data_IF_996295861974
#
_entry.id   IF_996295861974
#
_cell.length_a   1.000
_cell.length_b   1.000
_cell.length_c   1.000
_cell.angle_alpha   90.00
_cell.angle_beta   90.00
_cell.angle_gamma   90.00
#
_symmetry.space_group_name_H-M   'P 1'
#
loop_
_entity.id
_entity.type
_entity.pdbx_description
1 polymer ?
#
# COMPACT_ATOMS: atom_id res chain seq x y z
N UNK A 1 3.37 -16.54 14.03
CA UNK A 1 2.74 -17.84 13.86
C UNK A 1 4.14 -18.87 13.25
N UNK A 2 4.41 -19.71 14.02
CA UNK A 2 5.84 -20.92 13.93
C UNK A 2 5.63 -21.26 12.84
N UNK A 3 4.56 -22.10 12.36
CA UNK A 3 3.82 -22.84 10.81
C UNK A 3 3.84 -21.84 9.81
N UNK A 4 4.17 -20.87 9.92
CA UNK A 4 3.95 -19.86 8.66
C UNK A 4 5.60 -19.68 8.24
N UNK A 5 6.38 -19.88 8.58
CA UNK A 5 7.64 -19.80 8.02
C UNK A 5 8.25 -21.12 7.65
N UNK A 6 8.75 -21.21 6.10
CA UNK A 6 9.70 -22.24 5.68
C UNK A 6 10.81 -22.68 6.64
N UNK A 7 10.66 -24.01 7.54
CA UNK A 7 12.03 -24.42 8.26
C UNK A 7 12.35 -23.00 9.38
N UNK A 8 11.05 -22.71 9.57
CA UNK A 8 10.91 -21.92 11.35
C UNK A 8 11.72 -20.42 11.24
N UNK A 9 12.24 -20.23 9.81
CA UNK A 9 13.15 -19.21 9.48
C UNK A 9 12.20 -17.90 9.65
N UNK A 10 11.91 -17.45 10.57
CA UNK A 10 11.27 -15.94 10.63
C UNK A 10 12.21 -14.85 10.00
N UNK A 11 11.56 -13.32 10.11
CA UNK A 11 11.83 -12.15 10.18
C UNK A 11 13.48 -11.74 10.82
N UNK A 12 13.79 -12.43 11.64
CA UNK A 12 14.67 -12.29 12.72
C UNK A 12 15.77 -13.26 11.62
N UNK A 13 16.12 -13.48 10.68
CA UNK A 13 17.10 -14.03 9.97
C UNK A 13 16.70 -13.42 8.15
N UNK A 14 17.19 -12.29 7.85
CA UNK A 14 16.38 -11.92 6.77
C UNK A 14 18.19 -11.11 6.22
N UNK A 15 17.80 -10.24 4.66
CA UNK A 15 19.36 -9.64 4.10
C UNK A 15 20.31 -8.78 5.31
N UNK A 16 19.87 -8.58 6.69
CA UNK A 16 20.59 -7.99 7.71
C UNK A 16 20.70 -6.32 7.12
N UNK A 17 20.17 -5.84 6.19
CA UNK A 17 20.50 -4.57 5.71
C UNK A 17 20.31 -3.86 7.26
N UNK A 18 19.79 -3.95 8.17
CA UNK A 18 20.42 -3.05 9.93
C UNK A 18 22.08 -3.44 10.32
N UNK A 19 22.21 -4.27 9.81
CA UNK A 19 23.72 -4.73 10.42
C UNK A 19 24.62 -4.17 9.19
N UNK A 20 24.02 -3.91 8.05
CA UNK A 20 25.25 -4.14 6.70
C UNK A 20 24.96 -3.19 5.70
N UNK A 21 24.38 -2.77 6.01
CA UNK A 21 23.76 -0.87 5.93
C UNK A 21 25.00 -0.11 4.79
N UNK A 22 26.37 0.12 5.61
CA UNK A 22 27.41 0.45 5.20
C UNK A 22 27.64 0.04 3.95
N UNK A 23 28.08 -1.56 3.51
CA UNK A 23 28.48 -2.50 2.62
C UNK A 23 27.08 -2.34 1.48
N UNK A 24 25.76 -2.18 2.02
CA UNK A 24 24.68 -2.34 1.07
C UNK A 24 24.87 -1.02 0.01
N UNK A 25 24.96 0.16 0.91
CA UNK A 25 25.15 1.37 0.19
C UNK A 25 26.42 1.67 -0.77
N UNK A 26 27.75 1.17 -0.07
CA UNK A 26 28.92 0.99 -1.60
C UNK A 26 28.62 0.27 -2.57
N UNK A 27 27.77 -0.87 -2.45
CA UNK A 27 27.61 -1.69 -3.56
C UNK A 27 26.70 -1.32 -4.60
N UNK A 28 25.37 -0.62 -3.83
CA UNK A 28 24.56 0.44 -4.80
C UNK A 28 25.18 1.23 -5.56
N UNK A 29 26.51 1.97 -4.80
CA UNK A 29 27.55 2.87 -5.80
C UNK A 29 28.61 2.20 -6.80
N UNK A 30 29.10 1.20 -6.30
CA UNK A 30 29.63 0.52 -7.67
C UNK A 30 29.10 -0.21 -7.98
N UNK A 31 27.55 -0.53 -8.59
CA UNK A 31 26.29 -0.45 -9.76
C UNK A 31 25.80 0.19 -10.31
N UNK A 32 26.64 1.71 -9.86
CA UNK A 32 26.28 3.10 -10.29
C UNK A 32 24.47 3.16 -10.20
N UNK A 33 23.90 2.71 -9.42
CA UNK A 33 22.29 2.98 -8.70
C UNK A 33 23.16 4.65 -8.38
N UNK A 34 21.35 5.82 -8.45
CA UNK A 34 21.90 6.92 -8.47
C UNK A 34 20.73 7.22 -7.56
N UNK A 35 19.81 6.01 -6.98
CA UNK A 35 18.43 6.32 -6.10
C UNK A 35 18.83 5.56 -5.24
N UNK A 36 18.04 5.08 -3.97
CA UNK A 36 17.72 4.17 -3.31
C UNK A 36 16.49 4.34 -2.78
N UNK A 37 15.35 3.32 -2.60
CA UNK A 37 14.29 3.10 -1.69
C UNK A 37 14.15 2.25 -0.99
N UNK A 38 13.75 2.49 0.27
CA UNK A 38 14.08 2.18 1.25
C UNK A 38 12.78 2.69 2.73
N UNK A 39 12.58 2.42 3.90
CA UNK A 39 11.70 3.07 4.65
C UNK A 39 12.23 3.03 5.70
N UNK A 40 11.01 4.05 6.80
CA UNK A 40 11.69 4.85 8.37
C UNK A 40 10.70 3.27 8.60
N UNK A 41 11.08 2.53 9.63
CA UNK A 41 10.17 1.93 10.80
C UNK A 41 9.25 2.29 11.67
N UNK A 42 8.11 3.06 11.71
CA UNK A 42 6.95 3.41 12.85
C UNK A 42 7.25 2.78 14.22
N UNK A 43 7.54 1.25 13.69
CA UNK A 43 7.74 1.06 15.33
C UNK A 43 8.82 1.07 15.71
N UNK A 44 10.21 1.18 15.08
CA UNK A 44 11.31 1.16 15.62
C UNK A 44 11.50 2.76 15.92
N UNK A 45 11.07 3.36 15.12
CA UNK A 45 11.21 4.94 15.28
C UNK A 45 10.61 5.64 17.15
N UNK A 46 9.05 5.03 16.77
CA UNK A 46 8.34 5.34 18.28
C UNK A 46 7.93 4.07 18.21
N UNK A 47 8.22 3.21 19.18
CA UNK A 47 7.69 1.60 19.88
C UNK A 47 6.20 1.36 19.76
N UNK A 48 5.97 2.87 20.52
CA UNK A 48 4.65 2.50 21.34
C UNK A 48 3.40 3.44 20.24
N UNK A 49 3.98 3.64 19.16
CA UNK A 49 3.37 4.34 17.94
C UNK A 49 3.20 6.09 18.15
N UNK A 50 2.91 6.42 19.70
CA UNK A 50 2.39 7.59 20.26
C UNK A 50 3.42 8.50 20.80
N UNK A 51 4.67 7.26 21.54
CA UNK A 51 5.32 7.89 22.84
C UNK A 51 6.75 9.27 22.30
N UNK A 52 7.87 8.63 23.24
CA UNK A 52 8.99 8.69 22.40
C UNK A 52 9.64 8.58 21.04
N UNK A 53 10.32 9.48 20.50
CA UNK A 53 11.05 8.93 19.60
C UNK A 53 12.33 8.06 20.36
N UNK A 54 13.01 7.05 19.82
CA UNK A 54 13.85 6.29 19.99
C UNK A 54 15.05 6.90 19.36
N UNK A 55 15.94 7.57 20.41
CA UNK A 55 17.42 8.33 19.81
C UNK A 55 18.18 7.07 18.88
N UNK A 56 18.62 6.07 19.40
CA UNK A 56 19.23 4.85 18.57
C UNK A 56 18.40 4.57 17.05
N UNK A 57 16.98 4.80 17.35
CA UNK A 57 17.12 4.94 15.79
C UNK A 57 16.94 6.02 14.87
N UNK A 58 16.67 7.22 15.38
CA UNK A 58 17.03 8.53 15.04
C UNK A 58 18.40 8.15 14.33
N UNK A 59 19.72 8.09 15.23
CA UNK A 59 20.90 7.92 14.75
C UNK A 59 21.22 6.99 13.67
N UNK A 60 20.81 5.88 13.71
CA UNK A 60 20.58 5.18 12.81
C UNK A 60 20.33 5.61 10.97
N UNK A 61 18.60 5.92 11.12
CA UNK A 61 18.72 6.75 9.85
C UNK A 61 18.82 7.82 9.62
N UNK A 62 19.31 8.63 10.34
CA UNK A 62 20.32 9.57 10.24
C UNK A 62 21.76 9.20 8.93
N UNK A 63 22.57 8.38 9.81
CA UNK A 63 23.85 7.58 8.94
C UNK A 63 23.37 7.16 8.23
N UNK A 64 22.15 6.37 7.58
CA UNK A 64 21.81 5.60 6.52
C UNK A 64 21.67 6.58 5.36
N UNK A 65 21.23 7.85 5.83
CA UNK A 65 20.48 8.64 5.13
C UNK A 65 21.80 9.72 4.08
N UNK A 66 22.98 10.24 5.68
CA UNK A 66 23.67 10.52 5.36
C UNK A 66 24.88 9.78 4.26
N UNK A 67 25.11 8.82 4.54
CA UNK A 67 25.41 7.88 3.70
C UNK A 67 25.42 8.12 2.25
N UNK A 68 23.73 7.93 2.09
CA UNK A 68 23.04 7.70 0.53
C UNK A 68 23.83 9.17 0.21
N UNK A 69 23.30 10.60 0.52
CA UNK A 69 23.57 11.70 0.06
C UNK A 69 24.86 12.09 -0.24
N UNK A 70 25.75 11.48 0.47
CA UNK A 70 27.38 11.47 0.53
C UNK A 70 27.64 10.55 -0.64
N UNK A 71 26.67 8.91 -1.26
CA UNK A 71 27.95 8.54 -2.25
C UNK A 71 26.88 8.91 -3.95
N UNK A 72 25.71 10.05 -3.47
CA UNK A 72 25.77 10.63 -4.81
C UNK A 72 24.05 9.56 -4.71
N UNK A 73 23.74 9.23 -3.92
CA UNK A 73 22.43 8.22 -4.11
C UNK A 73 21.79 8.67 -3.80
N UNK A 74 20.20 9.47 -4.54
CA UNK A 74 18.81 9.82 -3.74
C UNK A 74 17.87 8.53 -3.02
N UNK A 75 17.52 8.98 -1.76
CA UNK A 75 16.59 8.34 -1.11
C UNK A 75 15.51 8.69 -1.10
N UNK A 76 14.80 7.49 -1.52
CA UNK A 76 13.14 7.63 -1.51
C UNK A 76 12.76 6.38 -0.33
N UNK A 77 11.97 7.45 0.87
CA UNK A 77 11.73 6.81 1.52
C UNK A 77 10.39 7.12 1.75
N UNK A 78 9.84 5.46 2.60
CA UNK A 78 8.68 4.98 2.87
C UNK A 78 8.33 5.14 4.01
N UNK A 79 7.03 5.73 4.57
CA UNK A 79 6.78 5.99 5.74
C UNK A 79 6.29 4.29 6.58
N UNK A 80 5.56 3.71 5.46
CA UNK A 80 4.97 2.57 5.57
C UNK A 80 5.03 1.29 5.07
N UNK A 81 6.01 0.09 5.45
CA UNK A 81 5.56 -0.64 5.01
C UNK A 81 5.83 -2.39 5.80
N UNK A 82 4.14 -1.97 6.15
CA UNK A 82 3.40 -3.14 6.88
C UNK A 82 4.01 -3.12 8.50
N UNK A 83 4.77 -2.25 8.80
CA UNK A 83 5.62 -2.73 10.11
C UNK A 83 4.44 -1.62 11.29
N UNK A 84 3.41 -1.74 11.72
CA UNK A 84 2.76 -1.24 12.55
C UNK A 84 3.13 -1.15 14.14
N UNK A 85 3.55 -0.37 14.76
CA UNK A 85 3.82 -0.60 16.63
C UNK A 85 2.11 -1.88 17.21
N UNK A 86 3.10 -2.44 17.32
CA UNK A 86 1.65 -3.47 18.52
C UNK A 86 0.93 -3.00 19.17
N UNK A 87 1.30 -1.71 19.82
CA UNK A 87 -0.01 -0.95 20.67
C UNK A 87 -0.86 -0.16 19.88
N UNK A 88 -0.48 0.31 18.60
CA UNK A 88 -1.55 0.65 17.70
C UNK A 88 -2.02 -0.68 16.93
N UNK A 89 -1.71 -1.28 16.49
CA UNK A 89 -2.75 -2.92 16.63
C UNK A 89 -3.59 -3.04 17.46
N UNK A 90 -3.22 -2.83 18.68
CA UNK A 90 -3.82 -3.32 20.38
C UNK A 90 -5.58 -2.20 20.26
N UNK A 91 -5.01 -1.18 19.71
CA UNK A 91 -6.22 -0.50 19.70
C UNK A 91 -7.05 -0.54 19.15
N UNK A 92 -7.31 -1.41 17.74
CA UNK A 92 -7.77 -1.50 16.45
C UNK A 92 -7.12 -1.22 15.40
N UNK A 93 -5.76 -0.85 15.03
CA UNK A 93 -5.15 -0.87 14.33
C UNK A 93 -5.97 0.15 13.16
N UNK A 94 -5.90 -0.18 12.18
CA UNK A 94 -6.52 0.83 10.51
C UNK A 94 -7.85 0.93 10.77
N UNK A 95 -8.86 0.33 11.43
CA UNK A 95 -9.94 0.47 12.24
C UNK A 95 -10.43 1.54 13.17
N UNK A 96 -9.10 1.98 13.80
CA UNK A 96 -9.56 3.36 14.93
C UNK A 96 -9.07 4.33 13.66
N UNK A 97 -9.88 5.26 13.85
CA UNK A 97 -9.35 6.91 13.47
C UNK A 97 -8.41 7.73 14.38
N UNK A 98 -7.98 7.23 15.75
CA UNK A 98 -6.87 7.67 16.31
C UNK A 98 -5.45 7.26 15.57
N UNK A 99 -5.38 5.86 15.19
CA UNK A 99 -4.53 5.49 14.42
C UNK A 99 -3.43 6.74 13.61
N UNK A 100 -5.14 7.09 12.48
CA UNK A 100 -4.49 7.73 11.28
C UNK A 100 -3.94 8.90 11.70
N UNK A 101 -4.50 9.26 13.02
CA UNK A 101 -3.76 10.85 13.81
C UNK A 101 -2.49 10.64 13.86
N UNK A 102 -2.13 9.20 14.98
CA UNK A 102 -1.10 9.12 15.49
C UNK A 102 0.20 8.41 13.98
N UNK A 103 -0.62 7.97 13.22
CA UNK A 103 0.38 7.86 11.71
C UNK A 103 0.48 9.77 10.90
N UNK A 104 0.08 10.26 11.16
CA UNK A 104 0.17 11.45 10.80
C UNK A 104 0.83 12.04 11.77
N UNK A 105 1.05 11.85 12.99
CA UNK A 105 2.47 12.71 14.16
C UNK A 105 3.60 11.92 13.64
N UNK A 106 3.35 10.61 13.44
CA UNK A 106 5.04 9.99 13.16
C UNK A 106 5.50 10.74 11.66
N UNK A 107 4.56 10.85 10.81
CA UNK A 107 5.17 11.56 9.22
C UNK A 107 5.44 12.76 9.60
N UNK A 108 5.14 13.51 10.52
CA UNK A 108 5.79 14.64 10.60
C UNK A 108 7.17 14.81 11.81
N UNK A 109 6.64 13.70 12.47
CA UNK A 109 7.94 13.43 12.94
C UNK A 109 9.56 13.30 12.08
N UNK A 110 9.19 12.37 11.14
CA UNK A 110 9.97 11.99 10.46
C UNK A 110 10.47 13.23 8.99
N UNK A 111 9.45 14.08 8.86
CA UNK A 111 9.81 15.44 8.00
C UNK A 111 10.77 16.08 9.33
N UNK A 112 10.51 16.15 10.20
CA UNK A 112 11.32 17.23 11.37
C UNK A 112 12.73 16.31 11.19
N UNK A 113 13.06 15.52 11.17
CA UNK A 113 14.04 14.84 11.18
C UNK A 113 15.19 14.86 10.44
N UNK A 114 14.77 14.41 9.01
CA UNK A 114 15.08 14.42 7.86
C UNK A 114 14.85 15.06 6.74
N UNK A 115 13.94 15.72 7.01
CA UNK A 115 13.14 15.99 5.80
C UNK A 115 14.06 17.56 4.77
N UNK A 116 14.96 17.44 5.85
CA UNK A 116 16.44 18.45 5.00
C UNK A 116 16.96 17.76 4.23
N UNK A 117 17.00 16.72 4.19
CA UNK A 117 18.24 15.64 3.82
C UNK A 117 17.37 14.40 2.32
N UNK A 118 15.92 14.55 2.99
CA UNK A 118 15.45 13.48 2.05
C UNK A 118 13.49 14.64 1.16
N UNK A 119 13.85 14.49 -0.18
CA UNK A 119 12.94 15.17 -1.19
C UNK A 119 11.66 14.62 -1.39
N UNK A 120 11.77 12.88 -1.15
CA UNK A 120 11.23 11.93 -2.17
C UNK A 120 10.25 11.13 -0.91
N UNK A 121 9.10 10.92 -0.49
CA UNK A 121 8.43 11.15 0.52
C UNK A 121 7.43 9.98 -0.11
N UNK A 122 7.19 8.81 0.58
CA UNK A 122 5.80 7.52 0.49
C UNK A 122 5.54 7.51 1.41
N UNK A 123 3.67 7.54 1.67
CA UNK A 123 2.96 7.54 2.62
C UNK A 123 2.56 5.75 3.01
N UNK A 124 2.66 4.94 1.97
CA UNK A 124 2.43 3.20 2.06
C UNK A 124 3.28 3.14 0.70
N UNK A 125 3.19 1.45 1.55
CA UNK A 125 3.63 0.56 0.38
C UNK A 125 2.56 -0.09 0.47
N UNK A 126 2.08 0.00 -0.83
CA UNK A 126 0.94 -1.42 -1.74
C UNK A 126 -0.63 -1.46 -0.50
N UNK A 127 -0.71 0.08 -0.32
CA UNK A 127 -1.85 0.04 1.35
C UNK A 127 -2.87 -1.09 0.81
N UNK A 128 -3.40 -1.48 -0.09
CA UNK A 128 -4.57 -2.59 -0.49
C UNK A 128 -4.14 -3.70 0.12
N UNK A 129 -2.63 -4.47 -0.23
CA UNK A 129 -2.35 -5.56 0.20
C UNK A 129 -2.74 -6.66 1.91
N UNK A 130 -2.49 -5.78 2.75
CA UNK A 130 -2.63 -6.28 4.25
C UNK A 130 -4.30 -6.84 4.43
N UNK A 131 -4.66 -5.58 4.47
CA UNK A 131 -6.42 -5.97 4.52
C UNK A 131 -7.21 -6.45 3.45
N UNK A 132 -6.69 -7.15 2.39
CA UNK A 132 -7.84 -7.76 1.38
C UNK A 132 -7.24 -9.03 1.96
N UNK A 133 -5.82 -9.27 2.05
CA UNK A 133 -5.72 -10.61 2.56
C UNK A 133 -5.92 -11.37 3.92
N UNK A 134 -5.93 -10.22 4.57
CA UNK A 134 -7.19 -9.92 6.05
C UNK A 134 -8.78 -10.24 5.65
N UNK A 135 -9.29 -9.53 5.07
CA UNK A 135 -10.57 -9.70 5.72
C UNK A 135 -10.97 -9.81 4.16
N UNK A 136 -10.57 -9.63 3.35
CA UNK A 136 -11.32 -10.71 1.54
C UNK A 136 -10.65 -12.34 1.37
N UNK A 137 -9.63 -12.20 1.76
CA UNK A 137 -9.33 -13.36 1.62
C UNK A 137 -8.99 -14.40 2.67
N UNK A 138 -9.50 -13.81 3.56
CA UNK A 138 -9.60 -14.94 4.89
C UNK A 138 -7.92 -15.28 5.29
N UNK A 139 -6.78 -15.17 4.80
CA UNK A 139 -5.85 -15.91 5.01
C UNK A 139 -4.49 -15.38 5.83
N UNK A 140 -5.03 -14.82 6.69
CA UNK A 140 -4.50 -13.97 7.68
C UNK A 140 -4.90 -14.00 8.98
N UNK A 141 -4.78 -14.24 10.40
CA UNK A 141 -5.50 -13.42 11.69
C UNK A 141 -6.18 -12.44 11.58
N UNK A 142 -7.53 -11.91 11.42
CA UNK A 142 -8.18 -12.93 12.24
C UNK A 142 -8.78 -14.50 11.32
N UNK A 143 -8.98 -14.03 10.21
CA UNK A 143 -9.11 -14.95 9.41
C UNK A 143 -10.65 -15.08 8.73
N UNK A 144 -10.83 -13.58 8.83
CA UNK A 144 -12.35 -13.27 8.78
C UNK A 144 -12.56 -12.54 7.66
N UNK A 145 -13.91 -12.98 6.89
CA UNK A 145 -13.94 -12.22 5.44
C UNK A 145 -15.14 -11.38 6.02
N UNK A 146 -14.67 -9.95 6.14
CA UNK A 146 -14.96 -8.65 6.78
C UNK A 146 -15.05 -7.35 5.76
N UNK A 147 -16.21 -7.58 4.01
CA UNK A 147 -15.95 -6.72 3.56
C UNK A 147 -16.19 -5.42 4.13
N UNK A 148 -16.80 -4.76 4.73
CA UNK A 148 -16.73 -3.48 6.04
C UNK A 148 -15.59 -3.42 6.41
N UNK A 149 -14.70 -3.98 6.99
CA UNK A 149 -13.40 -3.38 7.48
C UNK A 149 -12.68 -3.77 6.79
N UNK A 150 -12.65 -4.31 5.51
CA UNK A 150 -11.57 -4.36 4.35
C UNK A 150 -11.94 -2.37 3.95
N UNK A 151 -12.51 -2.11 3.33
CA UNK A 151 -13.16 -0.58 3.25
C UNK A 151 -13.21 0.10 4.13
N UNK A 152 -13.05 -0.47 5.13
CA UNK A 152 -12.52 1.08 6.75
C UNK A 152 -11.73 1.08 6.58
N UNK A 153 -10.32 0.11 6.68
CA UNK A 153 -9.10 0.17 6.22
C UNK A 153 -8.63 1.16 4.93
N UNK A 154 -9.11 0.98 4.09
CA UNK A 154 -8.96 1.06 2.98
C UNK A 154 -8.84 3.16 3.22
N UNK A 155 -10.44 3.38 3.61
CA UNK A 155 -10.57 4.77 3.64
C UNK A 155 -9.53 5.67 4.69
N UNK A 156 -9.34 4.74 5.65
CA UNK A 156 -8.40 5.31 6.91
C UNK A 156 -6.65 5.65 6.21
N UNK A 157 -6.30 4.51 5.54
CA UNK A 157 -4.74 4.93 5.11
C UNK A 157 -4.76 6.14 3.56
N UNK A 158 -6.24 5.67 3.15
CA UNK A 158 -6.28 7.49 1.87
C UNK A 158 -6.52 8.23 2.78
N UNK A 159 -7.58 8.64 3.53
CA UNK A 159 -7.70 9.56 4.77
C UNK A 159 -6.00 10.24 5.40
N UNK A 160 -5.26 8.79 5.89
CA UNK A 160 -3.98 9.23 6.44
C UNK A 160 -2.94 9.86 5.86
N UNK A 161 -3.32 9.59 4.40
CA UNK A 161 -2.09 10.27 3.36
C UNK A 161 -2.36 11.27 3.14
N UNK A 162 -3.91 11.78 2.91
CA UNK A 162 -3.84 13.11 2.71
C UNK A 162 -3.81 14.04 3.88
N UNK A 163 -3.91 13.43 4.80
CA UNK A 163 -3.19 14.15 6.16
C UNK A 163 -1.92 14.90 6.57
N UNK A 164 -1.19 13.84 5.95
CA UNK A 164 0.08 13.58 5.49
C UNK A 164 0.44 14.54 4.47
N UNK A 165 -0.13 14.87 3.80
CA UNK A 165 0.27 15.52 2.32
C UNK A 165 -0.01 16.80 2.79
N UNK A 166 -1.46 17.33 3.57
CA UNK A 166 -1.40 18.26 3.82
C UNK A 166 -0.57 19.11 4.72
N UNK A 167 -0.08 18.29 5.57
CA UNK A 167 0.64 18.50 7.01
C UNK A 167 2.13 18.82 6.01
N UNK A 168 2.61 18.08 4.94
CA UNK A 168 3.52 18.87 4.59
C UNK A 168 4.32 20.05 3.93
N UNK A 169 2.48 20.35 3.10
CA UNK A 169 2.16 21.29 2.46
C UNK A 169 2.40 22.66 3.16
N UNK A 170 1.23 22.34 4.34
CA UNK A 170 1.57 23.29 5.50
C UNK A 170 2.66 24.08 6.09
N UNK A 171 3.61 22.93 6.07
CA UNK A 171 5.01 23.18 7.10
C UNK A 171 5.41 23.60 5.98
N UNK A 172 5.38 23.42 4.51
CA UNK A 172 6.67 24.02 4.05
C UNK A 172 7.74 23.19 4.09
N UNK A 173 7.29 21.95 3.65
CA UNK A 173 9.13 21.08 3.48
C UNK A 173 8.81 20.96 2.10
N UNK A 174 10.79 20.78 1.93
CA UNK A 174 11.01 20.83 0.24
C UNK A 174 10.83 19.49 0.12
N UNK A 175 10.89 19.12 -1.44
CA UNK A 175 10.31 17.64 -2.05
C UNK A 175 8.41 17.32 -2.96
N UNK A 176 8.31 15.93 -2.71
CA UNK A 176 7.23 15.67 -2.69
C UNK A 176 6.94 14.38 -1.77
N UNK A 177 5.16 14.40 -2.01
CA UNK A 177 4.76 13.21 -1.25
C UNK A 177 4.20 12.58 -1.96
N UNK A 178 4.31 11.42 -1.46
CA UNK A 178 3.21 10.12 -3.19
C UNK A 178 3.02 8.77 -2.22
N UNK A 179 2.66 7.93 -3.07
CA UNK A 179 2.32 6.25 -2.46
C UNK A 179 2.66 5.67 -3.04
N UNK A 180 3.29 4.59 -2.73
CA UNK A 180 3.87 3.15 -4.06
C UNK A 180 2.37 2.18 -4.16
N UNK A 181 1.58 2.37 -5.16
CA UNK A 181 0.92 1.37 -5.34
C UNK A 181 1.15 0.31 -6.25
N UNK A 182 0.15 -1.02 -5.91
CA UNK A 182 0.62 -2.18 -6.48
C UNK A 182 -0.09 -2.18 -7.52
N UNK A 183 -0.68 -1.46 -8.59
CA UNK A 183 -1.54 -2.16 -9.37
C UNK A 183 -1.85 -2.83 -9.98
N UNK A 184 -3.04 -3.60 -10.49
CA UNK A 184 -3.24 -5.03 -11.10
C UNK A 184 -3.83 -4.66 -12.42
N UNK A 185 -3.11 -4.33 -13.27
CA UNK A 185 -3.60 -4.21 -14.82
C UNK A 185 -4.68 -5.79 -15.74
N UNK A 186 -5.65 -5.54 -15.63
CA UNK A 186 -6.56 -6.34 -15.70
C UNK A 186 -7.35 -6.55 -17.13
N UNK A 187 -6.95 -7.60 -17.43
CA UNK A 187 -7.63 -8.32 -18.86
C UNK A 187 -8.66 -9.35 -18.78
N UNK A 188 -9.75 -8.86 -19.53
CA UNK A 188 -10.49 -9.71 -19.52
C UNK A 188 -10.22 -10.84 -20.49
N UNK A 189 -11.34 -11.66 -20.15
CA UNK A 189 -11.03 -13.55 -21.08
C UNK A 189 -11.37 -13.14 -22.47
N UNK A 190 -12.36 -12.30 -22.72
CA UNK A 190 -12.76 -11.99 -24.06
C UNK A 190 -13.85 -10.69 -24.18
N UNK A 191 -13.77 -10.11 -25.41
CA UNK A 191 -14.21 -8.75 -25.76
C UNK A 191 -15.62 -8.68 -25.01
N UNK A 192 -16.53 -10.06 -24.71
CA UNK A 192 -17.71 -9.86 -24.64
C UNK A 192 -18.26 -9.15 -23.18
N UNK A 193 -19.52 -8.37 -23.55
CA UNK A 193 -19.89 -7.72 -22.26
C UNK A 193 -19.69 -7.95 -20.95
N UNK A 194 -19.84 -8.86 -20.79
CA UNK A 194 -19.71 -9.79 -19.50
C UNK A 194 -18.79 -9.81 -18.84
N UNK A 195 -17.15 -10.37 -19.91
CA UNK A 195 -15.74 -10.28 -19.53
C UNK A 195 -15.24 -9.55 -18.72
N UNK A 196 -15.58 -8.20 -20.25
CA UNK A 196 -15.24 -6.87 -20.32
C UNK A 196 -15.86 -5.95 -18.63
N UNK A 197 -17.10 -6.34 -17.86
CA UNK A 197 -17.80 -5.85 -16.84
C UNK A 197 -16.93 -6.86 -15.61
N UNK A 198 -16.87 -7.87 -15.90
CA UNK A 198 -15.82 -8.21 -14.79
C UNK A 198 -14.34 -7.90 -14.65
N UNK A 199 -13.76 -7.12 -16.06
CA UNK A 199 -12.47 -6.52 -15.61
C UNK A 199 -12.74 -5.26 -15.01
N UNK A 200 -13.49 -3.99 -15.61
CA UNK A 200 -14.33 -3.05 -14.63
C UNK A 200 -14.57 -3.08 -13.05
N UNK A 201 -14.78 -4.35 -12.88
CA UNK A 201 -15.48 -4.53 -11.61
C UNK A 201 -14.11 -4.91 -11.04
N UNK A 202 -13.15 -5.98 -10.98
CA UNK A 202 -11.94 -5.71 -10.60
C UNK A 202 -11.11 -4.81 -10.19
N UNK A 203 -10.94 -3.86 -11.43
CA UNK A 203 -10.30 -2.96 -11.77
C UNK A 203 -10.64 -1.94 -10.58
N UNK A 204 -12.03 -1.81 -10.01
CA UNK A 204 -12.89 -0.72 -9.60
C UNK A 204 -12.41 -1.15 -8.21
N UNK A 205 -12.49 -2.13 -7.71
CA UNK A 205 -12.34 -2.88 -6.19
C UNK A 205 -10.58 -2.68 -6.06
N UNK A 206 -9.56 -2.81 -6.78
CA UNK A 206 -8.12 -3.37 -6.43
C UNK A 206 -7.35 -2.08 -7.10
N UNK A 207 -8.03 -1.63 -7.62
CA UNK A 207 -7.36 -0.26 -8.59
C UNK A 207 -7.89 0.95 -7.71
N UNK A 208 -8.70 1.52 -8.37
CA UNK A 208 -9.81 2.49 -8.58
C UNK A 208 -10.13 2.94 -7.05
N UNK A 209 -9.97 2.22 -5.77
CA UNK A 209 -10.49 2.13 -4.67
C UNK A 209 -9.05 3.13 -3.82
N UNK A 210 -7.76 3.18 -4.47
CA UNK A 210 -7.04 4.12 -3.99
C UNK A 210 -6.25 4.96 -4.77
N UNK A 211 -6.47 4.55 -6.28
CA UNK A 211 -6.09 4.99 -7.51
C UNK A 211 -6.30 6.17 -7.09
N UNK A 212 -8.01 6.53 -7.49
CA UNK A 212 -9.00 8.08 -7.91
C UNK A 212 -8.89 8.15 -6.97
N UNK A 213 -9.11 8.11 -5.06
CA UNK A 213 -8.77 8.80 -3.84
C UNK A 213 -7.71 9.95 -4.03
N UNK A 214 -6.64 9.09 -4.40
CA UNK A 214 -5.59 9.58 -4.03
C UNK A 214 -4.69 10.77 -5.48
N UNK A 215 -4.87 10.16 -6.57
CA UNK A 215 -4.85 11.33 -7.43
C UNK A 215 -5.69 12.26 -8.02
N UNK A 216 -7.40 11.47 -7.92
CA UNK A 216 -8.03 12.97 -8.30
C UNK A 216 -9.08 13.29 -7.48
N UNK A 217 -8.68 12.80 -5.93
CA UNK A 217 -9.34 13.28 -5.06
C UNK A 217 -10.72 13.02 -4.40
N UNK A 218 -11.03 11.93 -5.46
CA UNK A 218 -12.62 11.61 -4.78
C UNK A 218 -12.74 10.07 -5.42
N UNK A 219 -13.47 9.60 -5.07
CA UNK A 219 -13.67 7.38 -4.67
C UNK A 219 -14.51 7.77 -6.34
N UNK A 220 -14.85 6.63 -6.83
CA UNK A 220 -15.44 6.27 -7.64
C UNK A 220 -17.25 6.30 -7.21
N UNK A 221 -17.58 7.05 -7.95
CA UNK A 221 -19.54 7.17 -7.76
C UNK A 221 -20.26 5.00 -7.77
N UNK A 222 -19.37 4.91 -8.53
CA UNK A 222 -19.81 3.48 -8.95
C UNK A 222 -19.62 2.60 -7.55
N UNK A 223 -18.33 3.20 -7.49
CA UNK A 223 -18.19 2.06 -5.58
C UNK A 223 -19.05 2.29 -4.39
N UNK A 224 -19.12 3.58 -4.44
CA UNK A 224 -20.13 3.93 -3.47
C UNK A 224 -21.69 3.06 -3.89
N UNK A 225 -22.03 3.13 -5.09
CA UNK A 225 -23.15 2.85 -5.89
C UNK A 225 -23.43 1.05 -5.29
N UNK A 226 -22.49 0.41 -5.36
CA UNK A 226 -21.88 -0.93 -5.13
C UNK A 226 -22.12 -0.99 -3.65
N UNK A 227 -20.90 -0.78 -2.97
CA UNK A 227 -21.00 -0.74 -1.84
C UNK A 227 -22.45 -0.84 -0.58
N UNK A 228 -23.06 0.47 -1.14
CA UNK A 228 -24.42 0.43 -0.27
C UNK A 228 -25.44 -0.16 -0.90
N UNK A 229 -25.47 -0.90 -2.50
CA UNK A 229 -26.24 -2.27 -2.43
C UNK A 229 -26.27 -3.78 -1.87
N UNK A 230 -24.93 -3.83 -1.56
CA UNK A 230 -23.98 -4.77 -0.90
C UNK A 230 -24.05 -4.70 0.58
N UNK A 231 -24.54 -3.35 1.02
CA UNK A 231 -24.90 -3.19 2.37
C UNK A 231 -23.83 -3.38 3.21
N UNK A 232 -22.53 -2.34 2.28
CA UNK A 232 -21.18 -2.63 3.30
C UNK A 232 -21.21 -1.23 3.90
N UNK A 233 -20.86 -1.34 5.17
CA UNK A 233 -21.19 -0.49 5.81
C UNK A 233 -19.69 -0.34 6.14
N UNK A 234 -19.34 1.21 6.46
CA UNK A 234 -18.09 1.84 6.73
C UNK A 234 -18.30 3.48 7.12
N UNK A 235 -17.68 3.60 8.06
CA UNK A 235 -17.69 5.16 8.53
C UNK A 235 -16.90 6.41 7.75
N UNK A 236 -17.45 7.54 7.11
CA UNK A 236 -16.64 8.66 6.52
C UNK A 236 -17.41 9.74 7.04
N UNK A 237 -16.68 10.84 6.86
CA UNK A 237 -17.51 12.16 7.15
C UNK A 237 -17.13 12.95 5.71
N UNK A 238 -18.47 14.13 5.68
CA UNK A 238 -18.01 15.39 4.34
C UNK A 238 -16.79 16.06 4.70
N UNK A 239 -16.19 16.02 5.94
CA UNK A 239 -15.29 16.85 5.86
C UNK A 239 -14.27 15.84 5.59
N UNK A 240 -13.76 14.95 5.97
CA UNK A 240 -12.97 13.75 5.41
C UNK A 240 -12.60 13.36 4.12
N UNK A 241 -13.61 13.40 3.49
CA UNK A 241 -13.77 13.81 1.73
C UNK A 241 -13.12 15.00 1.35
N UNK A 242 -13.93 15.80 1.93
CA UNK A 242 -13.13 17.29 1.61
C UNK A 242 -11.49 17.34 1.73
N UNK A 243 -11.20 16.91 2.90
CA UNK A 243 -9.80 16.62 3.17
C UNK A 243 -8.88 16.39 1.82
N UNK A 244 -9.46 14.83 1.63
CA UNK A 244 -8.81 13.92 0.55
C UNK A 244 -9.03 14.87 -1.17
N UNK A 245 -10.07 15.37 -1.01
CA UNK A 245 -10.06 16.11 -2.58
C UNK A 245 -8.82 17.32 -2.66
N UNK A 246 -8.57 17.90 -1.38
CA UNK A 246 -8.03 19.49 -1.40
C UNK A 246 -6.29 18.82 -1.19
N UNK A 247 -6.44 17.03 -1.01
CA UNK A 247 -4.84 16.61 -0.84
C UNK A 247 -4.57 15.59 -1.06
N UNK A 248 -4.40 15.41 -2.42
CA UNK A 248 -3.92 14.59 -3.40
C UNK A 248 -2.43 14.39 -3.53
N UNK A 249 -1.85 13.31 -3.66
CA UNK A 249 -0.76 13.13 -4.07
C UNK A 249 0.40 13.70 -5.15
N UNK A 250 1.60 13.78 -4.81
CA UNK A 250 2.54 14.60 -5.66
C UNK A 250 2.85 13.52 -6.79
N UNK A 251 2.92 12.48 -6.41
CA UNK A 251 3.72 11.62 -6.78
C UNK A 251 2.99 10.07 -6.65
N UNK A 252 3.18 8.86 -7.85
CA UNK A 252 3.20 7.73 -7.72
C UNK A 252 4.53 6.96 -7.93
N UNK A 253 4.83 5.92 -6.54
CA UNK A 253 5.38 4.32 -6.84
C UNK A 253 4.69 3.63 -7.82
N UNK A 254 5.41 2.72 -8.16
CA UNK A 254 4.36 1.39 -8.93
C UNK A 254 5.38 0.33 -8.57
N UNK A 255 4.68 -0.93 -8.45
CA UNK A 255 5.31 -2.01 -7.69
C UNK A 255 3.84 -3.01 -8.84
N UNK A 256 4.77 -3.46 -9.88
CA UNK A 256 3.82 -3.59 -11.14
C UNK A 256 5.00 -5.11 -10.98
N UNK A 257 4.01 -6.39 -11.45
CA UNK A 257 4.69 -7.49 -11.14
C UNK A 257 4.33 -8.82 -12.54
N UNK A 258 2.97 -8.58 -12.90
CA UNK A 258 2.35 -9.71 -14.04
C UNK A 258 0.76 -9.10 -13.92
N UNK A 259 0.05 -9.73 -15.21
CA UNK A 259 -1.21 -8.96 -15.62
C UNK A 259 -2.23 -10.13 -14.89
N UNK A 260 -3.39 -9.46 -13.68
CA UNK A 260 -4.76 -10.26 -13.96
C UNK A 260 -5.28 -10.59 -14.79
N UNK A 261 -6.08 -11.82 -15.23
CA UNK A 261 -6.53 -11.83 -16.19
C UNK A 261 -8.19 -12.45 -15.72
N UNK A 262 -9.59 -12.00 -15.88
CA UNK A 262 -10.54 -12.66 -15.04
C UNK A 262 -11.34 -12.32 -16.18
N UNK A 263 -12.69 -13.22 -15.94
CA UNK A 263 -14.07 -14.16 -16.70
C UNK A 263 -15.04 -13.37 -15.85
N UNK A 264 -16.51 -12.92 -16.83
CA UNK A 264 -17.52 -13.62 -15.87
C UNK A 264 -17.49 -14.45 -14.85
N UNK A 265 -18.41 -14.32 -13.58
CA UNK A 265 -18.31 -15.45 -12.60
C UNK A 265 -19.32 -16.47 -13.32
N UNK A 266 -19.02 -18.50 -13.18
CA UNK A 266 -19.69 -19.24 -13.24
C UNK A 266 -20.73 -19.36 -12.18
N UNK A 267 -21.12 -18.77 -11.56
CA UNK A 267 -21.84 -19.01 -10.57
C UNK A 267 -22.76 -17.13 -10.02
N UNK A 268 -23.97 -17.57 -10.14
CA UNK A 268 -24.90 -16.75 -9.18
C UNK A 268 -23.93 -16.30 -7.31
N UNK A 269 -24.26 -15.05 -7.28
CA UNK A 269 -23.94 -14.86 -5.74
C UNK A 269 -25.50 -15.30 -5.41
N UNK A 270 -24.76 -16.09 -3.92
CA UNK A 270 -25.99 -16.52 -3.22
C UNK A 270 -26.06 -15.08 -2.29
N UNK A 271 -27.88 -14.35 -1.81
CA UNK A 271 -28.11 -13.45 -1.21
C UNK A 271 -27.43 -13.77 0.27
N UNK A 272 -27.82 -14.69 1.03
CA UNK A 272 -27.37 -14.94 2.54
C UNK A 272 -25.70 -14.95 2.60
N UNK A 273 -24.85 -15.19 1.77
CA UNK A 273 -23.37 -14.60 1.82
C UNK A 273 -22.99 -13.51 1.84
N UNK A 274 -21.61 -13.13 2.97
CA UNK A 274 -21.20 -12.12 2.96
C UNK A 274 -20.77 -11.51 1.62
N UNK A 275 -21.05 -10.43 1.65
CA UNK A 275 -20.78 -9.63 0.32
C UNK A 275 -18.72 -10.06 -0.08
N UNK A 276 -18.49 -10.36 -1.00
CA UNK A 276 -16.97 -10.53 -1.94
C UNK A 276 -17.32 -9.46 -3.21
N UNK A 277 -16.19 -8.78 -3.13
CA UNK A 277 -15.62 -8.34 -4.53
C UNK A 277 -16.17 -9.04 -5.78
N UNK A 278 -15.28 -10.75 -5.42
CA UNK A 278 -15.69 -11.71 -6.65
C UNK A 278 -16.16 -12.38 -6.85
N UNK A 279 -17.37 -11.75 -6.65
CA UNK A 279 -18.90 -12.12 -7.20
C UNK A 279 -19.16 -11.42 -8.22
N UNK A 280 -18.44 -10.66 -8.80
CA UNK A 280 -18.41 -9.76 -9.99
C UNK A 280 -17.28 -10.11 -11.39
N UNK A 281 -16.39 -11.15 -10.53
CA UNK A 281 -15.35 -11.58 -11.74
C UNK A 281 -14.94 -13.16 -10.77
N UNK A 282 -14.36 -14.06 -11.85
CA UNK A 282 -13.20 -15.21 -11.48
C UNK A 282 -11.72 -15.27 -12.22
N UNK A 283 -10.91 -15.51 -11.81
CA UNK A 283 -9.95 -15.70 -12.36
C UNK A 283 -10.05 -16.38 -13.33
N UNK A 284 -9.23 -15.87 -14.43
CA UNK A 284 -8.95 -16.95 -15.70
C UNK A 284 -7.56 -16.92 -15.97
N UNK A 285 -7.37 -18.27 -16.42
CA UNK A 285 -5.85 -18.60 -16.96
C UNK A 285 -5.72 -18.75 -18.09
N UNK A 286 -5.06 -17.96 -18.91
CA UNK A 286 -5.11 -17.77 -20.47
C UNK A 286 -3.90 -19.21 -21.22
N UNK A 287 -4.69 -20.00 -21.36
CA UNK A 287 -3.82 -21.05 -22.52
C UNK A 287 -2.91 -20.72 -22.78
N UNK A 288 -1.38 -21.63 -22.75
CA UNK A 288 -0.43 -21.19 -23.80
C UNK A 288 0.60 -19.80 -22.82
N UNK A 289 -0.34 -19.13 -21.78
CA UNK A 289 0.62 -18.36 -21.42
C UNK A 289 2.10 -18.63 -20.58
N UNK A 290 3.03 -17.97 -20.89
CA UNK A 290 4.70 -18.11 -20.45
C UNK A 290 4.47 -17.67 -18.57
N UNK A 291 5.28 -18.86 -17.85
CA UNK A 291 4.66 -18.65 -16.39
C UNK A 291 6.56 -18.74 -16.31
N UNK A 292 6.97 -18.16 -15.05
CA UNK A 292 7.55 -17.63 -13.80
C UNK A 292 8.07 -19.02 -12.91
N UNK A 293 8.83 -20.06 -13.11
CA UNK A 293 8.68 -20.91 -12.46
C UNK A 293 9.01 -20.92 -10.91
N UNK A 294 9.73 -19.71 -10.35
CA UNK A 294 9.75 -19.26 -9.11
C UNK A 294 8.17 -18.97 -8.20
N UNK A 295 7.74 -18.27 -8.58
CA UNK A 295 6.53 -18.00 -7.97
C UNK A 295 4.86 -17.95 -8.96
N UNK A 296 5.48 -18.84 -10.34
CA UNK A 296 4.01 -19.03 -11.21
C UNK A 296 3.61 -17.88 -11.39
N UNK A 297 4.00 -16.52 -11.85
CA UNK A 297 3.61 -15.69 -11.85
C UNK A 297 3.55 -15.49 -13.42
N UNK A 298 2.76 -15.30 -14.56
CA UNK A 298 2.73 -14.73 -16.21
C UNK A 298 3.72 -13.80 -16.08
N UNK A 299 4.58 -14.30 -16.84
CA UNK A 299 5.41 -12.79 -17.88
C UNK A 299 4.70 -12.75 -19.05
N UNK A 300 4.36 -11.45 -18.73
CA UNK A 300 3.79 -10.35 -19.71
C UNK A 300 4.26 -9.19 -20.07
N UNK A 301 5.44 -8.49 -19.90
CA UNK A 301 6.08 -7.51 -19.98
C UNK A 301 5.70 -5.96 -20.67
N UNK A 302 4.27 -6.38 -21.17
CA UNK A 302 3.57 -5.41 -22.18
C UNK A 302 2.35 -4.69 -21.15
N UNK A 303 2.29 -5.47 -19.88
CA UNK A 303 1.65 -4.78 -18.87
C UNK A 303 2.40 -3.47 -18.56
N UNK A 304 3.56 -3.26 -18.24
CA UNK A 304 4.21 -1.89 -18.23
C UNK A 304 3.80 -0.90 -19.09
N UNK A 305 3.72 -1.54 -20.45
CA UNK A 305 2.95 -0.13 -21.34
C UNK A 305 1.69 0.49 -21.28
N UNK A 306 1.01 -1.23 -21.03
CA UNK A 306 -0.36 -1.00 -20.58
C UNK A 306 -1.18 -0.25 -19.36
N UNK A 307 -0.29 -0.51 -18.58
CA UNK A 307 -0.61 0.43 -17.10
C UNK A 307 -0.25 1.54 -17.30
N UNK A 308 1.14 2.19 -18.05
CA UNK A 308 0.67 3.76 -18.26
C UNK A 308 -0.28 4.71 -19.22
N UNK A 309 -0.87 3.91 -20.41
CA UNK A 309 -1.80 4.24 -21.35
C UNK A 309 -3.32 4.30 -20.65
#
# INVERSE_FOLDING_TARGET
EPNRFHNGVGPQHTSTFYQHWKTDIQLLKQLNHNSFRTSISWARLIPDGIGEVSPDAVDFYNQVIDELNEQGITPFITLFHFDMPMAMQEIGGWENRDVVDAYARYAQICFELFGDRVLHWFTFNEPIVVQTRVYLDALRWPYEQNTSTWMQWNHHKVLATAKVVKLFREKGYDGSVGCILNPEVTYPRSRAPHDVRAAEMYDLFYNRVFLDPLVHGRYPQALFTLLAKHQVQWDYTADELALIADNTVDELGINLYYPHRVKAPSRAWHPETPFHPAYYYEPFELPGRRMNTSRGWEIFPRIIYDMAM
#
